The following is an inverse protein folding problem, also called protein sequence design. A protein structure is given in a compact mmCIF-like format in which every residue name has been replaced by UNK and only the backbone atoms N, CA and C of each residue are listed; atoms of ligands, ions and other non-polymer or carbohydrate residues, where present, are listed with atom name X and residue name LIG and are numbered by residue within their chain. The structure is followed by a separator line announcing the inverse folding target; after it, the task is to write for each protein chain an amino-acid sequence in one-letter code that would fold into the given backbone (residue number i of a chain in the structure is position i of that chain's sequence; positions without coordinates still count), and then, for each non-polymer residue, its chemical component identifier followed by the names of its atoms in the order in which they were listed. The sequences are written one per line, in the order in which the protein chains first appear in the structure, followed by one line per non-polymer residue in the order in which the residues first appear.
data_IF_051422266912
#
_entry.id   IF_051422266912
#
_cell.length_a   1.000
_cell.length_b   1.000
_cell.length_c   1.000
_cell.angle_alpha   90.00
_cell.angle_beta   90.00
_cell.angle_gamma   90.00
#
_symmetry.space_group_name_H-M   'P 1'
#
loop_
_entity.id
_entity.type
_entity.pdbx_description
1 polymer ?
#
# COMPACT_ATOMS: atom_id res chain seq x y z
N UNK A 1 -7.28 0.09 -15.44
CA UNK A 1 -6.42 0.48 -14.62
C UNK A 1 -4.96 -0.61 -14.11
N UNK A 2 -4.28 -0.05 -13.84
CA UNK A 2 -3.11 -1.20 -13.29
C UNK A 2 -2.72 -1.51 -12.20
N UNK A 3 -3.25 -2.79 -11.84
CA UNK A 3 -3.37 -3.16 -10.31
C UNK A 3 -1.91 -3.23 -10.10
N UNK A 4 -1.53 -2.81 -8.41
CA UNK A 4 -0.33 -2.89 -8.22
C UNK A 4 0.62 -4.27 -8.32
N UNK A 5 0.19 -5.56 -7.67
CA UNK A 5 0.11 -6.70 -8.61
C UNK A 5 0.58 -7.33 -9.63
N UNK A 6 0.94 -6.26 -10.88
CA UNK A 6 1.02 -6.15 -11.99
C UNK A 6 1.84 -4.99 -12.06
N UNK A 7 2.49 -4.20 -11.36
CA UNK A 7 3.24 -3.36 -11.47
C UNK A 7 4.29 -3.34 -10.49
N UNK A 8 4.25 -4.20 -9.65
CA UNK A 8 5.57 -4.89 -8.35
C UNK A 8 5.00 -6.18 -8.11
N UNK A 9 5.07 -7.07 -8.80
CA UNK A 9 4.61 -8.55 -8.89
C UNK A 9 5.40 -9.10 -7.33
N UNK A 10 6.26 -8.95 -7.23
CA UNK A 10 7.08 -9.51 -6.68
C UNK A 10 7.22 -8.93 -5.25
N UNK A 11 7.42 -7.81 -4.88
CA UNK A 11 6.82 -6.90 -4.18
C UNK A 11 5.58 -7.58 -3.20
N UNK A 12 4.39 -7.31 -4.26
CA UNK A 12 3.32 -7.48 -3.37
C UNK A 12 3.38 -8.94 -3.19
N UNK A 13 4.21 -9.98 -3.54
CA UNK A 13 3.88 -11.15 -3.42
C UNK A 13 4.32 -11.21 -1.60
N UNK A 14 5.62 -10.46 -2.29
CA UNK A 14 6.27 -10.50 -0.64
C UNK A 14 5.28 -9.75 0.89
N UNK A 15 4.71 -8.81 0.03
CA UNK A 15 4.00 -8.49 1.23
C UNK A 15 2.91 -8.86 1.41
N UNK A 16 1.92 -9.62 0.36
CA UNK A 16 0.72 -10.36 0.53
C UNK A 16 1.39 -12.03 1.83
N UNK A 17 2.39 -12.56 1.14
CA UNK A 17 2.39 -13.42 2.35
C UNK A 17 2.89 -12.77 3.74
N UNK A 18 3.78 -11.47 4.01
CA UNK A 18 3.62 -10.95 5.37
C UNK A 18 2.61 -11.05 6.22
N UNK A 19 2.02 -10.36 5.49
CA UNK A 19 0.11 -10.44 5.60
C UNK A 19 -0.21 -11.34 6.66
N UNK A 20 -0.57 -12.70 5.74
CA UNK A 20 -0.47 -13.70 5.78
C UNK A 20 0.03 -14.29 7.36
N UNK A 21 1.29 -14.32 7.67
CA UNK A 21 2.17 -14.41 8.20
C UNK A 21 1.49 -14.21 9.72
N UNK A 22 1.23 -12.53 9.25
CA UNK A 22 0.24 -11.74 10.26
C UNK A 22 -0.96 -11.91 11.00
N UNK A 23 -1.75 -13.22 10.11
CA UNK A 23 -2.66 -13.15 10.72
C UNK A 23 -3.94 -12.44 9.60
N UNK A 24 -3.68 -11.20 8.73
CA UNK A 24 -3.64 -10.49 7.90
C UNK A 24 -4.11 -11.42 6.51
N UNK A 25 -5.18 -12.04 6.67
CA UNK A 25 -5.20 -13.01 5.29
C UNK A 25 -6.15 -12.13 4.33
N UNK A 26 -7.49 -11.03 4.66
CA UNK A 26 -8.23 -10.50 3.93
C UNK A 26 -7.17 -9.21 2.99
N UNK A 27 -6.45 -9.03 3.96
CA UNK A 27 -5.76 -7.86 3.24
C UNK A 27 -4.05 -8.63 2.32
N UNK A 28 -4.13 -9.50 2.64
CA UNK A 28 -2.79 -10.30 1.91
C UNK A 28 -4.10 -10.51 0.24
N UNK A 29 -4.84 -11.30 0.55
CA UNK A 29 -5.87 -11.12 -0.56
C UNK A 29 -6.09 -9.64 -1.30
N UNK A 30 -6.25 -8.78 -1.04
CA UNK A 30 -7.14 -7.35 -1.54
C UNK A 30 -5.71 -6.77 -2.49
N UNK A 31 -4.83 -6.86 -1.36
CA UNK A 31 -3.08 -6.21 -1.74
C UNK A 31 -3.38 -6.22 -3.61
N UNK A 32 -3.21 -7.50 -4.11
CA UNK A 32 -2.45 -7.42 -5.69
C UNK A 32 -3.70 -7.14 -6.45
N UNK A 33 -4.91 -7.21 -5.84
CA UNK A 33 -6.06 -5.93 -7.13
C UNK A 33 -6.01 -4.92 -6.85
N UNK A 34 -5.54 -4.19 -5.86
CA UNK A 34 -5.48 -2.63 -5.95
C UNK A 34 -5.15 -1.84 -6.93
N UNK A 35 -5.64 -0.71 -7.24
CA UNK A 35 -5.04 -0.34 -8.59
C UNK A 35 -4.25 1.28 -7.63
N UNK A 36 -2.77 1.35 -8.35
CA UNK A 36 -2.33 2.49 -8.53
C UNK A 36 -3.09 3.92 -8.53
N UNK A 37 -3.40 4.35 -7.06
CA UNK A 37 -3.82 5.91 -8.06
C UNK A 37 -2.63 7.10 -8.10
N UNK A 38 -1.79 6.68 -7.01
CA UNK A 38 -0.81 7.59 -7.58
C UNK A 38 0.56 7.29 -6.05
N UNK A 39 1.99 7.58 -6.79
CA UNK A 39 3.15 7.46 -5.68
C UNK A 39 3.46 8.93 -5.09
N UNK A 40 4.47 9.18 -4.38
CA UNK A 40 5.45 9.98 -3.90
C UNK A 40 6.57 9.57 -3.56
N UNK A 41 7.69 10.26 -3.78
CA UNK A 41 9.17 9.94 -3.66
C UNK A 41 9.42 11.36 -2.68
N UNK A 42 10.29 10.90 -2.01
CA UNK A 42 11.00 11.79 -0.86
C UNK A 42 12.73 11.25 -1.27
N UNK A 43 13.04 12.01 -2.49
CA UNK A 43 14.48 11.12 -2.58
C UNK A 43 15.49 11.75 -1.58
N UNK A 44 15.51 12.88 -0.37
CA UNK A 44 16.08 12.73 0.78
C UNK A 44 16.21 11.79 2.03
N UNK A 45 15.19 11.33 1.83
CA UNK A 45 14.75 9.97 2.88
C UNK A 45 15.10 9.00 2.11
N UNK A 46 14.73 8.46 1.35
CA UNK A 46 14.75 7.29 -0.03
C UNK A 46 13.19 6.68 0.44
N UNK A 47 12.29 7.42 1.07
CA UNK A 47 10.94 7.25 1.10
C UNK A 47 9.98 7.02 -0.25
N UNK A 48 9.16 6.37 -0.12
CA UNK A 48 8.23 6.17 -1.04
C UNK A 48 6.89 6.09 -0.69
N UNK A 49 5.60 6.91 -0.26
CA UNK A 49 4.21 6.48 -0.24
C UNK A 49 3.74 6.14 -1.80
N UNK A 50 2.96 5.09 -2.06
CA UNK A 50 2.36 4.52 -2.83
C UNK A 50 0.25 4.68 -1.91
N UNK A 51 -0.60 5.34 -2.80
CA UNK A 51 -1.70 5.01 -2.80
C UNK A 51 -2.67 4.54 -3.26
N UNK A 52 -3.38 3.49 -3.11
CA UNK A 52 -4.31 3.17 -3.23
C UNK A 52 -5.61 3.23 -3.83
N UNK A 53 -6.10 2.98 -4.74
CA UNK A 53 -7.77 2.76 -4.91
C UNK A 53 -8.36 1.56 -5.54
N UNK A 54 -9.57 1.30 -5.80
CA UNK A 54 -10.17 0.22 -6.15
C UNK A 54 -10.71 -0.82 -4.41
N UNK A 55 -11.03 0.22 -3.56
CA UNK A 55 -11.05 -1.09 -2.10
C UNK A 55 -12.87 -1.07 -2.63
N UNK A 56 -13.20 -1.68 -1.52
CA UNK A 56 -14.92 -1.89 -2.05
C UNK A 56 -15.30 -0.28 -1.00
N UNK A 57 -16.60 -0.20 -2.15
CA UNK A 57 -17.20 1.24 -1.27
C UNK A 57 -18.12 0.87 0.11
N UNK A 58 -17.78 2.48 0.45
CA UNK A 58 -18.37 1.85 1.76
C UNK A 58 -19.89 2.54 2.02
N UNK A 59 -20.64 1.66 2.55
CA UNK A 59 -21.86 1.85 2.66
C UNK A 59 -22.52 3.44 3.58
N UNK A 60 -23.89 4.24 3.21
CA UNK A 60 -23.79 5.59 4.61
C UNK A 60 -23.30 5.43 5.79
N UNK A 61 -23.30 4.04 6.88
CA UNK A 61 -23.33 4.56 8.29
C UNK A 61 -21.86 3.94 7.97
N UNK A 62 -20.91 2.96 6.88
CA UNK A 62 -19.54 3.16 7.41
C UNK A 62 -19.19 4.37 6.99
N UNK A 63 -19.53 5.05 6.00
CA UNK A 63 -19.14 6.79 5.52
C UNK A 63 -19.07 7.71 6.59
N UNK A 64 -19.85 7.67 7.66
CA UNK A 64 -20.52 8.20 8.51
C UNK A 64 -19.29 8.10 9.93
N UNK A 65 -18.73 6.26 9.80
CA UNK A 65 -17.85 6.48 11.28
C UNK A 65 -16.96 6.71 10.74
N UNK A 66 -16.09 7.07 9.65
CA UNK A 66 -14.76 7.25 9.32
C UNK A 66 -14.11 8.51 10.26
N UNK A 67 -15.20 9.52 10.62
CA UNK A 67 -14.75 10.48 10.94
C UNK A 67 -13.58 10.47 12.36
N UNK A 68 -13.51 9.13 12.74
CA UNK A 68 -12.80 8.73 13.87
C UNK A 68 -11.51 8.37 13.52
N UNK A 69 -10.34 9.04 12.53
CA UNK A 69 -9.11 8.75 12.08
C UNK A 69 -8.44 7.91 13.05
N UNK A 70 -7.86 6.75 13.31
CA UNK A 70 -7.05 5.92 13.58
C UNK A 70 -6.26 5.11 12.72
N UNK A 71 -5.53 5.66 12.03
CA UNK A 71 -4.68 5.04 10.80
C UNK A 71 -3.59 3.97 11.51
N UNK A 72 -4.39 2.54 11.44
CA UNK A 72 -3.97 1.38 11.70
C UNK A 72 -2.42 1.74 10.73
N UNK A 73 -1.52 1.38 11.06
CA UNK A 73 0.44 1.07 10.44
C UNK A 73 0.36 -0.25 10.68
N UNK A 74 0.37 -0.48 10.07
CA UNK A 74 1.33 -2.28 9.92
C UNK A 74 2.03 -1.92 9.40
N UNK A 75 3.30 -2.42 9.97
CA UNK A 75 5.54 -2.34 10.56
C UNK A 75 5.07 -4.04 9.70
N UNK A 76 5.40 -4.08 8.33
CA UNK A 76 6.18 -5.45 8.25
C UNK A 76 7.76 -5.55 8.10
N UNK A 77 8.00 -6.69 8.88
CA UNK A 77 9.22 -6.70 9.03
C UNK A 77 9.98 -7.45 7.86
N UNK A 78 11.23 -7.97 7.64
CA UNK A 78 11.95 -8.33 7.03
C UNK A 78 11.77 -8.66 5.28
N UNK A 79 11.45 -7.49 5.08
CA UNK A 79 11.09 -7.13 3.40
C UNK A 79 12.33 -6.21 2.56
N UNK A 80 13.67 -6.62 3.19
CA UNK A 80 14.69 -5.46 2.75
C UNK A 80 14.94 -4.31 2.44
N UNK A 81 14.02 -3.98 3.74
CA UNK A 81 13.33 -2.19 3.96
C UNK A 81 12.24 -2.73 4.91
N UNK A 82 12.07 -0.94 5.75
CA UNK A 82 10.88 -0.82 6.36
C UNK A 82 9.69 -0.42 5.57
N UNK A 83 8.55 -1.48 5.22
CA UNK A 83 7.10 -1.49 4.85
C UNK A 83 6.27 -1.21 5.34
N UNK A 84 5.49 -0.13 5.97
CA UNK A 84 4.42 0.09 6.15
C UNK A 84 3.13 0.07 5.51
N UNK A 85 1.89 -0.30 6.23
CA UNK A 85 0.85 -0.85 5.42
C UNK A 85 -0.01 0.42 6.37
N UNK A 86 -0.69 1.26 5.71
CA UNK A 86 -1.58 2.12 5.91
C UNK A 86 -3.37 1.32 5.57
N UNK A 87 -4.09 1.31 6.83
CA UNK A 87 -5.52 0.17 6.89
C UNK A 87 -6.42 1.13 7.56
N UNK A 88 -7.63 1.08 7.16
CA UNK A 88 -8.74 2.01 7.88
C UNK A 88 -9.14 1.28 8.75
N UNK A 89 -10.43 1.70 9.68
CA UNK A 89 -11.05 0.96 10.57
C UNK A 89 -11.66 -0.31 10.63
N UNK A 90 -11.97 -0.64 8.89
CA UNK A 90 -12.90 -0.93 8.18
C UNK A 90 -11.73 -2.14 7.27
N UNK A 91 -10.71 -2.97 7.54
CA UNK A 91 -9.61 -3.60 7.15
C UNK A 91 -9.54 -3.10 5.80
N UNK A 92 -9.42 -2.29 5.14
CA UNK A 92 -9.03 -1.62 3.94
C UNK A 92 -8.08 -1.02 3.86
N UNK A 93 -6.77 -1.39 2.65
CA UNK A 93 -5.91 -1.23 2.33
C UNK A 93 -5.64 0.26 1.76
N UNK A 94 -5.11 1.04 2.35
CA UNK A 94 -5.39 2.51 1.48
C UNK A 94 -3.94 3.24 0.87
N UNK A 95 -2.59 2.92 1.55
CA UNK A 95 -1.65 2.76 0.85
C UNK A 95 -0.24 2.05 1.47
N UNK A 96 0.88 2.18 1.19
CA UNK A 96 2.54 1.98 1.57
C UNK A 96 3.12 2.71 1.67
N UNK A 97 3.76 2.75 2.72
CA UNK A 97 5.09 3.74 3.02
C UNK A 97 6.17 2.46 2.93
N UNK A 98 7.42 3.33 2.30
CA UNK A 98 8.29 2.08 2.10
C UNK A 98 10.11 3.12 1.85
N UNK A 99 10.40 2.55 2.70
CA UNK A 99 12.32 3.36 3.04
C UNK A 99 13.01 1.82 2.92
N UNK A 100 13.84 2.41 2.27
CA UNK A 100 15.21 1.31 1.80
C UNK A 100 14.60 0.68 0.58
N UNK A 101 13.46 0.33 0.05
CA UNK A 101 13.57 -0.76 -1.29
C UNK A 101 13.96 0.33 -2.27
N UNK A 102 14.96 0.34 -3.24
CA UNK A 102 15.13 1.28 -4.13
C UNK A 102 14.58 0.57 -5.74
N UNK A 103 14.12 -1.29 -5.77
CA UNK A 103 13.53 -1.93 -6.39
C UNK A 103 12.19 -0.96 -7.18
N UNK A 104 11.38 -0.92 -5.75
CA UNK A 104 9.96 -0.29 -5.84
C UNK A 104 9.84 1.31 -6.66
N UNK A 105 10.64 2.05 -6.36
CA UNK A 105 10.45 3.36 -7.47
C UNK A 105 11.25 3.52 -8.56
N UNK A 106 12.35 2.45 -9.23
CA UNK A 106 12.62 2.15 -10.39
C UNK A 106 11.51 1.60 -11.14
N UNK A 107 10.57 0.03 -10.31
CA UNK A 107 9.50 -0.24 -11.04
C UNK A 107 8.57 0.96 -11.40
N UNK A 108 7.86 1.66 -10.35
CA UNK A 108 7.02 2.82 -10.46
C UNK A 108 7.22 3.85 -11.64
N UNK A 109 8.45 4.62 -11.75
CA UNK A 109 9.07 4.95 -12.88
C UNK A 109 8.51 4.67 -14.39
N UNK A 110 8.80 3.59 -14.30
CA UNK A 110 8.34 2.84 -15.37
C UNK A 110 7.02 2.82 -15.92
N UNK A 111 6.09 2.90 -15.30
CA UNK A 111 4.33 3.22 -15.08
C UNK A 111 4.05 4.52 -15.29
N UNK A 112 4.53 5.48 -14.20
CA UNK A 112 4.37 6.88 -14.11
C UNK A 112 5.32 7.37 -13.19
N UNK A 113 5.06 9.11 -13.83
CA UNK A 113 6.06 9.93 -12.65
C UNK A 113 5.86 9.84 -11.51
N UNK A 114 6.62 10.09 -10.29
CA UNK A 114 5.73 10.62 -8.84
C UNK A 114 5.35 11.74 -9.04
N UNK A 115 3.93 11.99 -7.84
CA UNK A 115 3.78 12.90 -8.07
C UNK A 115 4.43 13.94 -7.19
N UNK A 116 3.87 15.44 -7.21
CA UNK A 116 5.01 15.72 -6.09
C UNK A 116 4.60 15.92 -4.68
N UNK A 117 5.50 15.83 -3.97
CA UNK A 117 5.14 16.42 -2.06
C UNK A 117 4.32 17.38 -1.84
#
# INVERSE_FOLDING_TARGET
MRTIGKILPDFTRQVSDKLREYGREYLAVQIPTLELDHWTNDSRTGAVYIYLSGQRPLNGTEEDIIGARHDDCLELADLGGTVLVDIDNFDRLLGIEIVGRKDVPQQLKKVRPPSPF
#
